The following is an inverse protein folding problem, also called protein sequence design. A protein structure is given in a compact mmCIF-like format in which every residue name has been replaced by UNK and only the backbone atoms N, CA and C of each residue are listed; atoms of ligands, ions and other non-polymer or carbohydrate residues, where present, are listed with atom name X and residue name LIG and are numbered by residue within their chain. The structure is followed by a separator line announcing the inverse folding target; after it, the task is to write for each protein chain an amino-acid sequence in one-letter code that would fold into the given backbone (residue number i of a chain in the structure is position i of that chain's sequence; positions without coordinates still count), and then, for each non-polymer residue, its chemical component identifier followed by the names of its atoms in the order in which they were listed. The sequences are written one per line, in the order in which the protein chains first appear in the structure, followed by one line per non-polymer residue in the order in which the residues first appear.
data_IF_900847193612
#
_entry.id   IF_900847193612
#
_cell.length_a   1.000
_cell.length_b   1.000
_cell.length_c   1.000
_cell.angle_alpha   90.00
_cell.angle_beta   90.00
_cell.angle_gamma   90.00
#
_symmetry.space_group_name_H-M   'P 1'
#
loop_
_entity.id
_entity.type
_entity.pdbx_description
1 polymer ?
#
# COMPACT_ATOMS: atom_id res chain seq x y z
N UNK A 1 -25.80 13.59 -19.22
CA UNK A 1 -26.06 12.34 -18.26
C UNK A 1 -27.16 11.68 -18.77
N UNK A 2 -27.02 10.62 -19.32
CA UNK A 2 -28.28 9.44 -19.27
C UNK A 2 -28.20 8.49 -18.43
N UNK A 3 -29.29 8.78 -17.99
CA UNK A 3 -29.69 7.56 -16.92
C UNK A 3 -29.93 6.52 -17.84
N UNK A 4 -29.64 4.94 -16.98
CA UNK A 4 -29.95 4.11 -17.81
C UNK A 4 -30.73 3.44 -16.62
N UNK A 5 -31.31 1.99 -16.90
CA UNK A 5 -31.83 1.04 -16.01
C UNK A 5 -31.42 0.08 -16.26
N UNK A 6 -30.72 -0.98 -15.04
CA UNK A 6 -30.57 -2.13 -14.83
C UNK A 6 -31.17 -3.02 -14.22
N UNK A 7 -31.19 -4.23 -14.54
CA UNK A 7 -31.22 -5.73 -13.89
C UNK A 7 -30.33 -6.28 -13.28
N UNK A 8 -30.50 -6.23 -11.94
CA UNK A 8 -29.52 -7.60 -11.55
C UNK A 8 -30.40 -8.07 -10.36
N UNK A 9 -29.52 -9.53 -9.88
CA UNK A 9 -30.04 -10.07 -8.92
C UNK A 9 -29.29 -10.14 -7.30
N UNK A 10 -29.99 -9.93 -6.55
CA UNK A 10 -29.33 -9.77 -5.02
C UNK A 10 -30.27 -10.68 -4.22
N UNK A 11 -29.87 -12.25 -3.74
CA UNK A 11 -30.49 -12.78 -2.69
C UNK A 11 -31.75 -13.53 -3.55
N UNK A 12 -31.41 -14.00 -4.93
CA UNK A 12 -32.82 -14.47 -5.60
C UNK A 12 -33.49 -13.78 -5.85
N UNK A 13 -33.53 -11.99 -5.24
CA UNK A 13 -34.60 -11.04 -6.10
C UNK A 13 -34.10 -10.20 -7.39
N UNK A 14 -34.80 -10.31 -8.30
CA UNK A 14 -34.44 -9.31 -8.93
C UNK A 14 -34.54 -7.87 -8.75
N UNK A 15 -33.92 -6.77 -8.77
CA UNK A 15 -34.19 -5.53 -8.89
C UNK A 15 -33.65 -4.84 -10.03
N UNK A 16 -34.49 -3.97 -10.28
CA UNK A 16 -34.47 -2.65 -10.96
C UNK A 16 -33.28 -1.45 -10.37
N UNK A 17 -32.28 -0.96 -10.81
CA UNK A 17 -31.50 0.05 -10.61
C UNK A 17 -31.40 0.99 -11.30
N UNK A 18 -30.93 2.12 -10.88
CA UNK A 18 -30.81 3.57 -11.71
C UNK A 18 -29.34 3.53 -12.20
N UNK A 19 -28.38 3.71 -12.97
CA UNK A 19 -27.61 4.19 -12.95
C UNK A 19 -27.09 4.98 -14.65
N UNK A 20 -25.91 5.77 -14.60
CA UNK A 20 -25.14 6.48 -15.87
C UNK A 20 -24.78 5.29 -16.61
N UNK A 21 -24.41 5.68 -17.93
CA UNK A 21 -23.55 4.10 -19.34
C UNK A 21 -22.28 4.41 -18.23
N UNK A 22 -21.42 5.26 -17.52
CA UNK A 22 -20.37 5.09 -16.96
C UNK A 22 -19.88 3.98 -15.70
N UNK A 23 -21.11 4.13 -15.13
CA UNK A 23 -20.74 3.56 -13.77
C UNK A 23 -21.29 2.17 -13.64
N UNK A 24 -21.84 1.91 -14.96
CA UNK A 24 -23.37 0.55 -14.90
C UNK A 24 -21.63 -0.56 -14.58
N UNK A 25 -21.06 -0.95 -15.09
CA UNK A 25 -20.15 -2.13 -14.88
C UNK A 25 -19.72 -2.04 -13.69
N UNK A 26 -19.12 -0.86 -12.67
CA UNK A 26 -18.80 -1.24 -11.75
C UNK A 26 -20.24 -1.14 -10.68
N UNK A 27 -21.59 -0.75 -11.02
CA UNK A 27 -22.52 -1.06 -10.16
C UNK A 27 -23.03 -2.48 -10.59
N UNK A 28 -22.48 -2.78 -10.95
CA UNK A 28 -23.12 -4.43 -11.73
C UNK A 28 -21.83 -5.51 -11.06
N UNK A 29 -20.27 -4.90 -10.90
CA UNK A 29 -19.38 -5.98 -10.10
C UNK A 29 -19.86 -5.74 -8.55
N UNK A 30 -20.05 -4.65 -8.32
CA UNK A 30 -20.92 -4.18 -7.36
C UNK A 30 -21.77 -5.11 -6.28
N UNK A 31 -23.04 -5.41 -7.10
CA UNK A 31 -24.35 -5.96 -6.81
C UNK A 31 -23.58 -7.88 -6.65
N UNK A 32 -22.47 -8.07 -7.61
CA UNK A 32 -22.17 -9.42 -7.38
C UNK A 32 -21.65 -10.06 -6.43
N UNK A 33 -20.94 -8.34 -5.67
CA UNK A 33 -19.98 -8.58 -4.78
C UNK A 33 -20.95 -9.00 -3.36
N UNK A 34 -21.96 -8.49 -3.43
CA UNK A 34 -22.79 -7.95 -2.29
C UNK A 34 -23.86 -9.26 -2.54
N UNK A 35 -23.93 -10.04 -3.31
CA UNK A 35 -24.98 -10.97 -3.94
C UNK A 35 -24.20 -12.29 -3.06
N UNK A 36 -22.57 -12.20 -2.90
CA UNK A 36 -21.96 -13.08 -2.64
C UNK A 36 -21.66 -13.33 -1.02
N UNK A 37 -21.31 -11.92 -0.51
CA UNK A 37 -21.61 -11.48 0.89
C UNK A 37 -22.70 -12.12 1.11
N UNK A 38 -24.13 -11.90 0.98
CA UNK A 38 -24.94 -12.20 1.43
C UNK A 38 -25.18 -13.92 1.29
N UNK A 39 -25.22 -14.52 0.27
CA UNK A 39 -25.06 -15.71 0.75
C UNK A 39 -24.01 -16.38 1.40
N UNK A 40 -23.36 -15.75 1.98
CA UNK A 40 -22.22 -16.58 2.70
C UNK A 40 -22.71 -16.29 3.86
N UNK A 41 -23.56 -14.90 3.94
CA UNK A 41 -24.16 -15.31 6.06
C UNK A 41 -25.41 -15.79 5.50
N UNK A 42 -26.30 -16.42 4.76
CA UNK A 42 -27.14 -17.33 4.56
C UNK A 42 -26.39 -18.35 5.12
N UNK A 43 -25.47 -19.08 4.45
CA UNK A 43 -24.96 -20.40 4.76
C UNK A 43 -24.20 -20.48 5.72
N UNK A 44 -23.67 -19.28 6.53
CA UNK A 44 -23.60 -19.16 8.21
C UNK A 44 -24.26 -19.49 8.86
N UNK A 45 -26.30 -19.74 8.48
CA UNK A 45 -26.95 -19.91 9.50
C UNK A 45 -27.54 -18.97 9.63
N UNK A 46 -27.80 -18.25 9.31
CA UNK A 46 -28.61 -16.65 9.30
C UNK A 46 -29.73 -17.11 8.31
N UNK A 47 -31.12 -17.52 9.19
CA UNK A 47 -32.57 -17.81 9.12
C UNK A 47 -33.33 -16.53 7.78
N UNK A 48 -32.69 -14.91 8.09
CA UNK A 48 -33.54 -14.36 7.72
C UNK A 48 -32.83 -13.65 6.57
N UNK A 49 -33.23 -13.38 5.03
CA UNK A 49 -32.38 -12.49 4.34
C UNK A 49 -31.94 -11.18 4.39
N UNK A 50 -32.84 -10.63 5.58
CA UNK A 50 -32.64 -9.03 6.04
C UNK A 50 -31.44 -9.32 6.46
N UNK A 51 -31.47 -10.01 7.81
CA UNK A 51 -30.71 -10.05 8.70
C UNK A 51 -28.95 -10.27 8.00
N UNK A 52 -29.06 -11.07 7.10
CA UNK A 52 -28.12 -11.90 6.29
C UNK A 52 -27.27 -10.61 5.40
N UNK A 53 -28.16 -9.37 4.73
CA UNK A 53 -27.88 -8.64 4.06
C UNK A 53 -27.31 -7.50 4.66
N UNK A 54 -27.67 -6.82 6.07
CA UNK A 54 -27.52 -6.22 7.15
C UNK A 54 -25.90 -7.00 7.53
N UNK A 55 -25.38 -7.96 7.65
CA UNK A 55 -24.20 -8.21 7.71
C UNK A 55 -23.61 -8.06 6.97
N UNK A 56 -23.41 -8.70 5.58
CA UNK A 56 -23.01 -8.25 4.60
C UNK A 56 -22.55 -6.78 3.96
N UNK A 57 -23.85 -5.65 4.66
CA UNK A 57 -23.34 -4.45 4.06
C UNK A 57 -22.15 -3.76 5.80
N UNK A 58 -22.22 -4.66 6.84
CA UNK A 58 -21.25 -4.34 8.03
C UNK A 58 -20.60 -4.88 7.52
N UNK A 59 -20.15 -5.77 7.52
CA UNK A 59 -18.92 -6.52 6.81
C UNK A 59 -17.76 -5.82 5.69
N UNK A 60 -19.05 -5.76 4.25
CA UNK A 60 -18.18 -4.71 3.55
C UNK A 60 -17.72 -3.57 4.09
N UNK A 61 -18.59 -2.75 4.87
CA UNK A 61 -18.13 -1.16 5.51
C UNK A 61 -16.90 -1.45 6.77
N UNK A 62 -16.81 -2.33 7.30
CA UNK A 62 -15.88 -2.57 8.10
C UNK A 62 -14.56 -3.07 7.21
N UNK A 63 -14.62 -4.14 6.43
CA UNK A 63 -13.11 -4.06 5.29
C UNK A 63 -12.44 -2.76 4.39
N UNK A 64 -13.93 -2.00 3.94
CA UNK A 64 -13.94 -0.91 3.86
C UNK A 64 -12.69 0.51 4.61
N UNK A 65 -12.99 0.34 5.81
CA UNK A 65 -12.41 1.22 6.88
C UNK A 65 -11.05 0.34 7.22
N UNK A 66 -10.79 -0.73 7.14
CA UNK A 66 -9.40 -1.63 6.99
C UNK A 66 -8.83 -1.31 6.37
N UNK A 67 -9.21 -0.99 5.11
CA UNK A 67 -8.34 -0.74 4.15
C UNK A 67 -8.04 0.69 4.05
N UNK A 68 -9.03 1.29 4.23
CA UNK A 68 -8.24 2.99 4.37
C UNK A 68 -7.63 3.00 5.64
N UNK A 69 -7.48 2.93 6.76
CA UNK A 69 -6.84 2.57 7.88
C UNK A 69 -5.26 2.17 7.67
N UNK A 70 -5.30 0.77 6.83
CA UNK A 70 -3.62 -0.04 6.20
C UNK A 70 -3.44 1.37 5.65
N UNK A 71 -3.68 1.84 4.44
CA UNK A 71 -3.41 3.13 3.51
C UNK A 71 -3.25 4.22 4.10
N UNK A 72 -3.65 4.66 4.73
CA UNK A 72 -3.34 5.71 5.75
C UNK A 72 -1.78 5.73 6.82
N UNK A 73 -1.62 3.95 7.69
CA UNK A 73 -0.39 3.77 7.82
C UNK A 73 0.75 3.72 6.85
N UNK A 74 0.61 3.02 5.59
CA UNK A 74 1.22 3.35 4.71
C UNK A 74 1.70 4.92 4.44
N UNK A 75 0.91 5.56 4.42
CA UNK A 75 1.12 6.99 4.17
C UNK A 75 2.20 7.65 5.15
N UNK A 76 1.34 7.02 6.46
CA UNK A 76 2.51 7.63 7.63
C UNK A 76 4.14 7.45 7.58
N UNK A 77 4.05 6.02 6.92
CA UNK A 77 5.33 5.28 7.27
C UNK A 77 6.18 5.84 5.45
N UNK A 78 6.21 6.57 5.04
CA UNK A 78 5.86 7.31 3.39
C UNK A 78 6.66 8.51 4.04
N UNK A 79 6.45 8.87 4.68
CA UNK A 79 7.53 10.30 5.94
C UNK A 79 8.31 9.84 6.77
N UNK A 80 7.96 8.71 6.95
CA UNK A 80 9.33 8.54 7.55
C UNK A 80 10.25 7.33 7.25
N UNK A 81 10.07 6.67 5.62
CA UNK A 81 10.63 6.87 4.49
C UNK A 81 11.35 7.96 4.14
N UNK A 82 11.33 9.04 4.25
CA UNK A 82 11.96 9.82 3.26
C UNK A 82 12.73 10.62 4.66
N UNK A 83 12.49 10.70 5.65
CA UNK A 83 13.63 10.84 6.86
C UNK A 83 15.10 9.82 6.74
N UNK A 84 14.54 8.54 6.51
CA UNK A 84 15.26 7.93 6.73
C UNK A 84 16.32 7.38 5.19
N UNK A 85 15.69 8.29 4.39
CA UNK A 85 16.45 8.29 3.33
C UNK A 85 17.03 9.57 3.26
N UNK A 86 17.22 10.27 4.27
CA UNK A 86 18.15 12.01 4.27
C UNK A 86 19.19 11.38 5.19
N UNK A 87 18.50 10.28 6.61
CA UNK A 87 19.81 10.36 7.22
C UNK A 87 20.84 9.32 6.25
N UNK A 88 20.35 8.24 5.65
CA UNK A 88 21.11 7.20 4.74
C UNK A 88 22.18 7.92 4.00
N UNK A 89 21.41 9.24 3.08
CA UNK A 89 22.74 10.06 2.34
C UNK A 89 23.79 10.60 2.95
N UNK A 90 23.69 11.10 4.65
CA UNK A 90 24.25 11.61 5.31
C UNK A 90 25.51 10.69 5.88
N UNK A 91 24.91 9.57 6.08
CA UNK A 91 25.91 8.78 6.67
C UNK A 91 26.36 8.26 5.59
N UNK A 92 26.10 7.89 4.12
CA UNK A 92 26.99 7.49 3.08
C UNK A 92 28.21 8.71 2.66
N UNK A 93 27.71 9.95 2.91
CA UNK A 93 28.72 10.87 2.68
C UNK A 93 30.01 11.02 3.53
N UNK A 94 29.66 10.63 5.17
CA UNK A 94 30.29 10.46 6.17
C UNK A 94 31.25 9.56 5.97
N UNK A 95 30.83 8.23 5.58
CA UNK A 95 31.88 7.24 5.37
C UNK A 95 33.17 7.13 3.92
N UNK A 96 31.99 8.17 2.57
CA UNK A 96 33.10 7.99 2.00
C UNK A 96 34.52 9.14 2.23
N UNK A 97 34.02 10.30 3.58
CA UNK A 97 34.73 11.42 3.52
C UNK A 97 35.73 10.66 4.17
N UNK A 98 35.65 9.45 5.58
CA UNK A 98 36.57 8.29 5.80
C UNK A 98 37.14 7.65 5.55
N UNK A 99 37.05 6.80 4.33
CA UNK A 99 37.33 6.43 3.00
C UNK A 99 38.83 6.71 3.02
N UNK A 100 38.65 8.58 2.15
CA UNK A 100 39.32 9.40 1.70
C UNK A 100 40.61 9.79 2.69
N UNK A 101 39.89 9.99 3.67
CA UNK A 101 40.82 10.33 5.00
C UNK A 101 42.07 8.86 5.58
N UNK A 102 41.35 7.73 4.98
CA UNK A 102 42.55 6.76 4.93
C UNK A 102 43.04 6.49 4.35
N UNK A 103 42.85 6.58 2.74
CA UNK A 103 43.58 6.92 1.95
C UNK A 103 44.70 7.69 1.72
N UNK A 104 44.40 8.85 2.15
CA UNK A 104 45.32 10.10 2.36
C UNK A 104 46.35 9.32 3.55
N UNK A 105 45.72 9.34 4.59
CA UNK A 105 47.16 9.19 5.43
C UNK A 105 48.17 7.55 5.06
N UNK A 106 47.21 6.41 4.51
CA UNK A 106 48.10 5.55 3.69
C UNK A 106 48.87 5.80 2.81
N UNK A 107 48.36 6.59 1.74
CA UNK A 107 49.31 7.15 0.99
C UNK A 107 50.58 8.19 1.50
N UNK A 108 50.82 8.82 2.36
CA UNK A 108 51.83 9.63 3.37
C UNK A 108 52.39 8.80 3.83
N UNK A 109 52.05 7.33 4.41
CA UNK A 109 52.81 6.44 5.15
C UNK A 109 53.64 5.31 3.91
N UNK A 110 53.29 5.64 2.53
CA UNK A 110 53.34 4.65 1.87
C UNK A 110 54.64 4.87 0.49
N UNK A 111 55.48 6.51 0.91
CA UNK A 111 56.52 7.12 0.03
C UNK A 111 57.51 6.02 0.41
N UNK A 112 57.83 5.81 -0.82
CA UNK A 112 59.40 4.92 -0.74
C UNK A 112 61.01 6.07 -1.12
N UNK A 113 61.56 6.30 -0.16
CA UNK A 113 62.75 6.92 -0.19
C UNK A 113 62.95 8.17 0.40
N UNK A 114 63.32 7.30 1.99
CA UNK A 114 64.22 8.17 2.97
C UNK A 114 65.70 8.16 2.69
N UNK A 115 66.27 9.18 2.14
CA UNK A 115 67.86 9.39 1.47
C UNK A 115 68.71 8.64 2.54
N UNK A 116 69.52 7.50 1.99
CA UNK A 116 70.48 7.41 2.84
C UNK A 116 71.63 7.92 3.04
N UNK A 117 72.36 8.76 4.37
CA UNK A 117 73.64 9.35 4.56
C UNK A 117 74.59 8.63 3.08
N UNK A 118 75.40 9.40 2.44
CA UNK A 118 76.71 8.85 1.42
C UNK A 118 77.67 9.39 2.34
N UNK A 119 78.36 8.35 3.08
CA UNK A 119 79.35 8.81 4.12
C UNK A 119 80.48 9.07 2.74
N UNK A 120 81.32 9.59 2.91
CA UNK A 120 82.40 9.95 2.11
C UNK A 120 83.69 9.01 2.74
#
# INVERSE_FOLDING_TARGET
MSQQRIEVSLAGQKITLATSTEHEPLLRAACTLVDEQIQLAINGGNRSIERASMMAAIKIAGDLIALQTASQHTSAQSNSAIADSEEMIRLQKEIHALENQVDALMQTLSLPGSPRPIVP
#
